data_IF_378273707154
#
_entry.id   IF_378273707154
#
_cell.length_a   1.000
_cell.length_b   1.000
_cell.length_c   1.000
_cell.angle_alpha   90.00
_cell.angle_beta   90.00
_cell.angle_gamma   90.00
#
_symmetry.space_group_name_H-M   'P 1'
#
loop_
_entity.id
_entity.type
_entity.pdbx_description
1 polymer ?
#
# COMPACT_ATOMS: atom_id res chain seq x y z
N UNK A 1 -20.56 1.43 -35.66
CA UNK A 1 -19.23 0.94 -35.07
C UNK A 1 -18.12 1.93 -34.69
N UNK A 2 -17.49 2.61 -33.16
CA UNK A 2 -17.35 3.77 -32.90
C UNK A 2 -15.31 3.63 -33.32
N UNK A 3 -14.76 4.86 -33.58
CA UNK A 3 -13.73 4.60 -33.68
C UNK A 3 -12.90 4.75 -33.14
N UNK A 4 -11.46 3.92 -33.49
CA UNK A 4 -10.22 3.90 -32.27
C UNK A 4 -10.39 5.17 -31.63
N UNK A 5 -10.16 6.29 -32.11
CA UNK A 5 -9.92 7.67 -31.57
C UNK A 5 -11.27 8.34 -30.67
N UNK A 6 -12.54 7.82 -30.77
CA UNK A 6 -13.69 8.16 -30.40
C UNK A 6 -13.59 6.74 -28.98
N UNK A 7 -13.10 5.66 -29.22
CA UNK A 7 -12.81 4.86 -27.60
C UNK A 7 -11.71 5.54 -26.85
N UNK A 8 -10.59 5.89 -27.72
CA UNK A 8 -9.39 6.47 -26.86
C UNK A 8 -9.82 8.01 -25.87
N UNK A 9 -11.16 8.94 -26.21
CA UNK A 9 -10.86 10.02 -26.04
C UNK A 9 -12.46 9.79 -24.78
N UNK A 10 -12.96 8.93 -25.21
CA UNK A 10 -14.04 8.66 -24.19
C UNK A 10 -13.37 7.82 -22.75
N UNK A 11 -12.51 6.81 -22.74
CA UNK A 11 -11.46 6.20 -21.85
C UNK A 11 -10.75 7.17 -20.96
N UNK A 12 -10.19 8.18 -21.53
CA UNK A 12 -9.13 9.25 -21.11
C UNK A 12 -10.20 9.89 -20.18
N UNK A 13 -11.15 10.57 -20.89
CA UNK A 13 -12.09 11.48 -19.76
C UNK A 13 -12.40 10.74 -18.95
N UNK A 14 -13.17 9.02 -18.86
CA UNK A 14 -13.48 8.56 -17.93
C UNK A 14 -12.59 8.35 -16.96
N UNK A 15 -11.09 7.89 -17.62
CA UNK A 15 -10.02 7.68 -16.36
C UNK A 15 -9.56 8.67 -15.71
N UNK A 16 -9.74 10.11 -16.19
CA UNK A 16 -9.60 11.22 -15.46
C UNK A 16 -10.69 11.46 -14.27
N UNK A 17 -12.28 11.38 -14.47
CA UNK A 17 -12.81 11.00 -13.62
C UNK A 17 -13.11 10.46 -12.85
N UNK A 18 -12.60 9.24 -13.03
CA UNK A 18 -12.15 8.07 -11.91
C UNK A 18 -11.15 8.42 -11.26
N UNK A 19 -10.27 8.68 -11.38
CA UNK A 19 -9.26 9.21 -10.93
C UNK A 19 -9.36 10.34 -10.01
N UNK A 20 -10.17 11.91 -10.34
CA UNK A 20 -10.72 12.57 -9.45
C UNK A 20 -11.46 12.26 -8.31
N UNK A 21 -12.35 11.36 -8.54
CA UNK A 21 -13.40 10.93 -7.37
C UNK A 21 -12.71 9.90 -6.34
N UNK A 22 -11.37 8.80 -7.19
CA UNK A 22 -11.56 8.43 -5.69
C UNK A 22 -9.54 8.90 -5.40
N UNK A 23 -9.50 9.62 -5.80
CA UNK A 23 -9.09 10.80 -4.52
C UNK A 23 -9.15 11.55 -3.92
N UNK A 24 -10.48 12.03 -3.92
CA UNK A 24 -11.21 12.86 -2.79
C UNK A 24 -11.99 11.51 -1.92
N UNK A 25 -12.21 10.62 -2.51
CA UNK A 25 -12.83 9.57 -1.25
C UNK A 25 -11.65 8.92 -0.51
N UNK A 26 -10.31 9.12 -0.88
CA UNK A 26 -9.12 8.74 0.08
C UNK A 26 -8.48 10.09 0.60
N UNK A 27 -9.30 11.34 0.48
CA UNK A 27 -8.77 12.24 1.07
C UNK A 27 -8.56 12.67 2.77
N UNK A 28 -10.30 12.03 2.92
CA UNK A 28 -10.10 12.34 4.44
C UNK A 28 -9.57 10.95 5.65
N UNK A 29 -9.28 10.17 4.48
CA UNK A 29 -8.45 9.17 5.49
C UNK A 29 -6.97 9.17 5.44
N UNK A 30 -6.60 9.98 4.71
CA UNK A 30 -4.86 10.37 4.53
C UNK A 30 -4.87 11.06 5.21
N UNK A 31 -5.55 12.66 5.47
CA UNK A 31 -5.41 13.48 6.32
C UNK A 31 -4.95 13.35 8.25
N UNK A 32 -5.74 11.77 8.98
CA UNK A 32 -5.97 11.31 9.68
C UNK A 32 -5.01 10.34 10.28
N UNK A 33 -3.92 10.26 9.50
CA UNK A 33 -2.92 8.71 9.97
C UNK A 33 -2.35 9.65 10.38
N UNK A 34 -1.89 8.79 11.74
CA UNK A 34 -1.20 9.27 12.98
C UNK A 34 0.37 9.47 12.11
N UNK A 35 1.52 10.24 12.55
CA UNK A 35 2.88 10.23 12.04
C UNK A 35 3.85 10.90 13.06
N UNK A 36 5.54 10.85 12.83
CA UNK A 36 5.91 11.44 13.12
C UNK A 36 7.09 10.68 14.75
N UNK A 37 7.69 10.90 15.12
CA UNK A 37 8.90 9.81 15.59
C UNK A 37 8.57 9.30 17.18
N UNK A 38 7.47 9.92 17.64
CA UNK A 38 6.66 8.50 18.71
C UNK A 38 5.56 7.84 17.87
N UNK A 39 5.42 7.38 17.00
CA UNK A 39 4.68 6.57 16.25
C UNK A 39 5.19 5.55 15.11
N UNK A 40 5.34 4.53 15.11
CA UNK A 40 5.93 3.32 14.20
C UNK A 40 5.14 2.82 13.11
N UNK A 41 5.14 2.25 11.72
CA UNK A 41 4.58 1.76 10.87
C UNK A 41 4.35 0.15 11.41
N UNK A 42 2.98 -0.38 11.22
CA UNK A 42 3.11 -1.95 11.82
C UNK A 42 2.37 -2.63 10.35
N UNK A 43 2.64 -3.71 9.71
CA UNK A 43 2.09 -4.58 8.89
C UNK A 43 1.31 -5.63 9.57
N UNK A 44 0.08 -5.55 8.78
CA UNK A 44 -1.36 -6.45 9.05
C UNK A 44 -0.60 -7.65 8.22
N UNK A 45 -0.48 -9.12 8.41
CA UNK A 45 0.19 -9.85 7.29
C UNK A 45 -1.00 -10.76 6.91
N UNK A 46 -2.11 -10.53 7.42
CA UNK A 46 -3.60 -11.41 6.71
C UNK A 46 -3.98 -9.97 5.44
N UNK A 47 -3.40 -8.83 5.43
CA UNK A 47 -4.12 -7.89 4.28
C UNK A 47 -2.73 -7.75 3.14
N UNK A 48 -1.36 -8.09 4.11
CA UNK A 48 -0.26 -7.90 3.34
C UNK A 48 0.23 -9.06 2.01
N UNK A 49 -0.05 -8.46 0.89
CA UNK A 49 0.50 -9.71 -0.31
C UNK A 49 1.72 -9.55 -1.02
N UNK A 50 2.41 -9.34 -0.07
CA UNK A 50 3.97 -9.18 -0.67
C UNK A 50 4.07 -8.49 -2.02
N UNK A 51 3.48 -7.49 -2.26
CA UNK A 51 3.64 -6.46 -3.35
C UNK A 51 4.99 -5.48 -3.54
N UNK A 52 5.99 -5.79 -2.19
CA UNK A 52 7.16 -4.76 -2.30
C UNK A 52 6.92 -3.17 -1.98
N UNK A 53 6.27 -2.59 -2.49
CA UNK A 53 5.91 -1.09 -2.51
C UNK A 53 6.30 -0.19 -1.71
N UNK A 54 6.40 -0.71 -0.75
CA UNK A 54 6.68 -0.09 0.52
C UNK A 54 7.82 0.09 0.86
N UNK A 55 8.42 -1.50 0.30
CA UNK A 55 10.11 -0.72 0.67
C UNK A 55 10.77 0.18 -0.60
N UNK A 56 10.38 0.30 -1.59
CA UNK A 56 10.82 1.20 -2.73
C UNK A 56 10.36 2.46 -1.87
N UNK A 57 9.16 3.02 -1.17
CA UNK A 57 9.56 4.40 -0.81
C UNK A 57 9.76 4.72 0.75
N UNK A 58 10.48 3.31 1.28
CA UNK A 58 11.05 3.62 2.55
C UNK A 58 12.81 4.14 2.44
N UNK A 59 12.81 5.37 2.88
CA UNK A 59 14.46 5.92 2.88
C UNK A 59 15.42 5.55 4.03
N UNK A 60 14.37 5.12 5.19
CA UNK A 60 15.07 5.18 6.52
C UNK A 60 15.59 3.44 5.95
N UNK A 61 15.26 2.26 5.27
CA UNK A 61 15.53 0.63 5.17
C UNK A 61 15.24 -0.35 6.40
N UNK A 62 14.07 0.83 6.85
CA UNK A 62 13.25 0.52 8.00
C UNK A 62 11.68 -1.08 7.98
N UNK A 63 12.36 -1.58 6.73
CA UNK A 63 11.29 -2.26 5.93
C UNK A 63 12.08 -3.71 5.31
N UNK A 64 12.01 -5.27 6.15
CA UNK A 64 12.29 -6.24 5.78
C UNK A 64 11.17 -7.17 4.94
N UNK A 65 11.31 -7.64 4.04
CA UNK A 65 10.96 -8.22 3.25
C UNK A 65 10.96 -10.11 3.47
N UNK A 66 10.10 -11.42 4.12
CA UNK A 66 10.49 -12.38 4.63
C UNK A 66 9.28 -13.00 4.21
N UNK A 67 9.73 -14.90 3.94
CA UNK A 67 9.06 -15.86 3.01
C UNK A 67 7.90 -16.27 4.10
N UNK A 68 6.38 -16.25 4.08
CA UNK A 68 5.75 -17.15 4.83
C UNK A 68 5.23 -17.81 4.22
N UNK A 69 5.18 -19.13 5.06
CA UNK A 69 4.05 -20.25 4.34
C UNK A 69 2.41 -19.77 3.89
N UNK A 70 1.96 -20.29 2.47
CA UNK A 70 0.96 -19.84 2.61
C UNK A 70 -0.28 -20.44 3.15
N UNK A 71 -1.46 -19.40 3.77
CA UNK A 71 -2.25 -19.71 4.42
C UNK A 71 -3.40 -20.68 3.98
N UNK A 72 -3.87 -20.42 2.67
CA UNK A 72 -4.22 -20.88 2.01
C UNK A 72 -4.31 -22.55 0.92
N UNK A 73 -4.93 -23.40 2.20
CA UNK A 73 -5.03 -24.76 1.47
C UNK A 73 -5.50 -25.07 -0.09
N UNK A 74 -6.24 -23.77 -0.70
CA UNK A 74 -6.56 -23.98 -1.89
C UNK A 74 -5.64 -23.47 -3.04
N UNK A 75 -5.18 -22.99 -2.31
CA UNK A 75 -4.22 -21.47 -3.38
C UNK A 75 -2.54 -22.89 -3.14
N UNK A 76 -2.45 -23.23 -4.73
CA UNK A 76 -0.96 -24.18 -5.24
C UNK A 76 0.09 -23.11 -5.33
N UNK A 77 0.30 -22.25 -4.20
CA UNK A 77 1.99 -21.85 -4.23
C UNK A 77 2.43 -22.03 -2.43
N UNK A 78 3.29 -22.19 -2.47
CA UNK A 78 3.95 -22.43 -1.02
C UNK A 78 4.22 -21.23 0.11
N UNK A 79 4.69 -20.42 -1.00
CA UNK A 79 4.72 -18.86 0.12
C UNK A 79 4.69 -18.06 -0.29
N UNK A 80 4.14 -17.19 0.73
CA UNK A 80 3.87 -16.06 0.36
C UNK A 80 4.43 -14.52 1.11
N UNK A 81 5.61 -13.72 0.25
CA UNK A 81 6.11 -12.39 1.18
C UNK A 81 5.38 -11.92 1.94
N UNK A 82 5.85 -11.36 3.38
CA UNK A 82 5.46 -10.43 4.30
C UNK A 82 6.24 -9.49 4.39
N UNK A 83 5.93 -8.25 4.38
CA UNK A 83 6.45 -7.13 5.29
C UNK A 83 6.78 -7.10 6.48
N UNK A 84 7.86 -6.69 7.14
CA UNK A 84 8.11 -6.08 8.50
C UNK A 84 8.92 -5.10 8.31
N UNK A 85 8.45 -4.45 9.61
CA UNK A 85 8.92 -2.74 10.00
C UNK A 85 10.22 -3.28 11.09
N UNK A 86 10.98 -2.76 11.30
CA UNK A 86 11.97 -2.32 12.01
C UNK A 86 11.85 -1.00 12.89
N UNK A 87 11.65 -1.42 14.15
CA UNK A 87 11.21 -0.47 14.61
C UNK A 87 12.31 0.86 15.13
N UNK A 88 13.50 0.13 15.13
CA UNK A 88 14.65 1.59 15.17
C UNK A 88 14.66 2.59 14.39
N UNK A 89 14.75 2.04 13.21
CA UNK A 89 15.21 3.07 12.07
C UNK A 89 13.74 3.78 11.52
N UNK A 90 12.36 3.30 11.94
CA UNK A 90 10.84 3.61 11.23
C UNK A 90 11.16 5.10 11.56
N UNK A 91 11.01 5.89 11.15
CA UNK A 91 10.94 7.54 11.63
C UNK A 91 9.26 8.04 11.62
N UNK A 92 8.36 7.35 11.39
CA UNK A 92 6.89 7.70 11.22
C UNK A 92 6.60 8.88 10.23
N UNK A 93 7.32 8.18 8.98
CA UNK A 93 7.09 9.29 7.82
C UNK A 93 5.71 8.91 7.01
N UNK A 94 5.32 7.81 7.44
CA UNK A 94 3.96 7.04 6.58
C UNK A 94 3.71 7.18 5.15
N UNK A 95 4.76 6.90 4.43
CA UNK A 95 4.81 6.62 3.13
C UNK A 95 4.44 5.90 2.84
N UNK A 96 5.26 4.56 3.23
CA UNK A 96 4.92 2.88 3.63
C UNK A 96 3.52 2.66 3.58
N UNK A 97 2.88 3.44 3.86
CA UNK A 97 0.92 3.42 4.50
C UNK A 97 0.50 3.33 3.53
N UNK A 98 0.64 5.14 2.68
CA UNK A 98 -0.01 5.98 1.24
C UNK A 98 0.26 5.10 0.04
N UNK A 99 1.60 4.35 0.16
CA UNK A 99 1.71 3.25 -0.74
C UNK A 99 1.19 1.99 -0.56
N UNK A 100 0.85 1.31 0.42
CA UNK A 100 0.44 -0.10 0.14
C UNK A 100 -1.47 0.32 -0.54
N UNK A 101 -1.11 -1.01 -1.02
CA UNK A 101 -2.23 -1.11 -2.26
C UNK A 101 -3.60 -1.98 -1.67
N UNK A 102 -3.20 -2.44 -0.52
CA UNK A 102 -4.43 -3.41 0.50
C UNK A 102 -4.74 -2.61 1.69
N UNK A 103 -4.07 -1.35 1.95
CA UNK A 103 -3.93 -0.82 3.35
C UNK A 103 -3.24 -1.68 4.00
N UNK A 104 -2.68 -2.73 4.34
CA UNK A 104 -2.13 -3.41 5.33
C UNK A 104 -0.81 -2.82 5.98
N UNK A 105 -0.48 -1.48 6.27
CA UNK A 105 0.20 -0.71 6.89
C UNK A 105 -0.62 0.46 7.57
N UNK A 106 -0.37 0.14 9.15
CA UNK A 106 -1.18 1.18 9.84
C UNK A 106 0.10 1.84 10.74
N UNK A 107 -0.32 3.10 11.15
CA UNK A 107 0.60 3.80 12.31
C UNK A 107 0.02 3.46 13.59
N UNK A 108 1.20 2.91 14.33
CA UNK A 108 0.97 2.74 15.74
C UNK A 108 2.16 3.37 16.61
N UNK A 109 1.46 3.84 17.98
CA UNK A 109 2.18 4.12 18.96
C UNK A 109 3.38 3.19 19.02
N UNK A 110 4.82 3.95 19.87
CA UNK A 110 6.04 3.14 19.58
C UNK A 110 5.92 2.50 20.70
#
# INVERSE_FOLDING_TARGET
MSTREEVAYRRDDMQKRIRMALNAAKAEERSNIKGGETTVAFVNEGQCIGCDQCTIVCDDDAIELYDKAMASPLIQVDINRKAKVLRDPCTGCRLCVLACPTDAIIMIDR
#
